data_IF_022909791786
#
_entry.id   IF_022909791786
#
_cell.length_a   1.000
_cell.length_b   1.000
_cell.length_c   1.000
_cell.angle_alpha   90.00
_cell.angle_beta   90.00
_cell.angle_gamma   90.00
#
_symmetry.space_group_name_H-M   'P 1'
#
loop_
_entity.id
_entity.type
_entity.pdbx_description
1 polymer ?
#
# COMPACT_ATOMS: atom_id res chain seq x y z
N UNK A 1 -44.63 -36.31 -57.02
CA UNK A 1 -44.05 -37.20 -56.18
C UNK A 1 -42.95 -36.32 -56.26
N UNK A 2 -41.98 -35.60 -56.94
CA UNK A 2 -41.15 -35.04 -57.30
C UNK A 2 -40.49 -33.81 -56.32
N UNK A 3 -41.76 -33.04 -55.72
CA UNK A 3 -41.95 -31.68 -54.91
C UNK A 3 -41.59 -32.30 -53.35
N UNK A 4 -41.74 -32.99 -53.24
CA UNK A 4 -41.96 -33.41 -51.47
C UNK A 4 -40.62 -33.83 -51.26
N UNK A 5 -39.87 -34.78 -52.20
CA UNK A 5 -38.82 -35.25 -51.54
C UNK A 5 -37.53 -34.18 -51.68
N UNK A 6 -37.61 -32.61 -52.05
CA UNK A 6 -37.13 -32.04 -52.39
C UNK A 6 -37.05 -30.51 -50.89
N UNK A 7 -38.65 -30.56 -50.66
CA UNK A 7 -39.10 -29.75 -49.39
C UNK A 7 -38.53 -30.39 -48.06
N UNK A 8 -37.64 -31.90 -48.25
CA UNK A 8 -36.96 -32.45 -47.19
C UNK A 8 -35.45 -32.33 -46.89
N UNK A 9 -35.46 -32.11 -48.48
CA UNK A 9 -33.41 -32.04 -48.96
C UNK A 9 -33.19 -31.07 -48.31
N UNK A 10 -33.95 -29.82 -48.76
CA UNK A 10 -33.82 -28.16 -48.10
C UNK A 10 -34.22 -27.82 -46.57
N UNK A 11 -35.10 -28.54 -46.08
CA UNK A 11 -35.12 -28.55 -44.33
C UNK A 11 -34.32 -29.19 -43.76
N UNK A 12 -33.80 -30.36 -44.55
CA UNK A 12 -32.86 -30.66 -43.53
C UNK A 12 -31.51 -30.49 -43.86
N UNK A 13 -31.09 -29.33 -44.68
CA UNK A 13 -29.94 -28.72 -45.18
C UNK A 13 -30.27 -27.60 -43.82
N UNK A 14 -31.24 -26.59 -44.07
CA UNK A 14 -31.72 -26.19 -43.15
C UNK A 14 -31.26 -25.78 -41.85
N UNK A 15 -31.30 -27.35 -41.30
CA UNK A 15 -31.21 -27.88 -40.00
C UNK A 15 -30.18 -28.14 -39.30
N UNK A 16 -29.18 -28.37 -40.93
CA UNK A 16 -27.59 -28.74 -40.45
C UNK A 16 -27.09 -27.47 -40.50
N UNK A 17 -27.88 -26.52 -40.82
CA UNK A 17 -26.80 -25.09 -40.46
C UNK A 17 -27.10 -23.90 -39.74
N UNK A 18 -28.65 -24.65 -39.01
CA UNK A 18 -28.63 -24.28 -37.54
C UNK A 18 -28.04 -25.00 -36.42
N UNK A 19 -27.46 -26.26 -36.72
CA UNK A 19 -26.82 -27.11 -35.57
C UNK A 19 -25.31 -26.48 -35.32
N UNK A 20 -24.95 -25.97 -36.95
CA UNK A 20 -23.40 -25.86 -37.14
C UNK A 20 -23.07 -24.37 -36.45
N UNK A 21 -23.97 -22.92 -36.54
CA UNK A 21 -24.24 -22.09 -35.87
C UNK A 21 -23.96 -22.11 -34.10
N UNK A 22 -24.79 -22.85 -33.45
CA UNK A 22 -24.38 -23.30 -32.36
C UNK A 22 -23.41 -24.04 -31.60
N UNK A 23 -22.86 -25.15 -32.09
CA UNK A 23 -21.36 -25.25 -31.60
C UNK A 23 -20.32 -24.43 -32.27
N UNK A 24 -20.25 -23.13 -32.78
CA UNK A 24 -19.37 -22.38 -32.67
C UNK A 24 -19.66 -21.47 -31.94
N UNK A 25 -20.63 -20.60 -31.07
CA UNK A 25 -21.25 -19.74 -30.46
C UNK A 25 -20.60 -20.56 -28.82
N UNK A 26 -20.37 -21.44 -28.32
CA UNK A 26 -20.20 -22.34 -27.25
C UNK A 26 -18.52 -22.32 -27.23
N UNK A 27 -17.84 -22.61 -28.14
CA UNK A 27 -16.35 -21.98 -27.97
C UNK A 27 -15.68 -21.15 -28.14
N UNK A 28 -16.56 -20.17 -28.63
CA UNK A 28 -16.17 -18.49 -28.62
C UNK A 28 -15.90 -17.70 -27.24
N UNK A 29 -16.99 -18.10 -26.34
CA UNK A 29 -17.02 -17.55 -25.14
C UNK A 29 -15.72 -18.55 -23.95
N UNK A 30 -15.77 -19.84 -24.28
CA UNK A 30 -14.37 -20.61 -23.89
C UNK A 30 -13.29 -19.73 -24.28
N UNK A 31 -12.99 -19.21 -25.53
CA UNK A 31 -11.50 -18.54 -26.03
C UNK A 31 -11.67 -17.17 -25.11
N UNK A 32 -13.02 -16.42 -24.74
CA UNK A 32 -12.78 -15.11 -24.67
C UNK A 32 -12.58 -15.40 -23.33
N UNK A 33 -13.32 -16.26 -22.07
CA UNK A 33 -12.66 -16.24 -21.02
C UNK A 33 -11.16 -16.72 -20.84
N UNK A 34 -10.40 -17.79 -21.77
CA UNK A 34 -8.95 -18.16 -21.35
C UNK A 34 -8.22 -17.08 -21.75
N UNK A 35 -8.77 -16.16 -22.77
CA UNK A 35 -7.68 -14.78 -23.31
C UNK A 35 -7.81 -13.89 -22.25
N UNK A 36 -8.65 -13.78 -20.97
CA UNK A 36 -8.99 -12.94 -19.99
C UNK A 36 -8.37 -13.23 -18.50
N UNK A 37 -8.62 -14.97 -18.77
CA UNK A 37 -7.10 -15.37 -17.65
C UNK A 37 -5.86 -15.63 -17.84
N UNK A 38 -5.17 -15.31 -19.11
CA UNK A 38 -4.36 -15.23 -19.46
C UNK A 38 -3.58 -13.86 -19.50
N UNK A 39 -4.31 -12.83 -19.72
CA UNK A 39 -3.92 -11.33 -19.22
C UNK A 39 -3.85 -11.09 -17.62
N UNK A 40 -5.18 -11.57 -16.94
CA UNK A 40 -4.85 -11.59 -15.44
C UNK A 40 -3.49 -11.93 -15.11
N UNK A 41 -2.94 -13.66 -15.77
CA UNK A 41 -1.67 -13.96 -14.99
C UNK A 41 -0.45 -13.15 -15.63
N UNK A 42 -0.35 -12.92 -16.96
CA UNK A 42 0.37 -11.60 -17.09
C UNK A 42 0.63 -10.34 -16.42
N UNK A 43 -0.45 -9.95 -15.80
CA UNK A 43 -0.60 -8.66 -14.96
C UNK A 43 -0.10 -9.19 -13.48
N UNK A 44 -0.19 -10.14 -13.20
CA UNK A 44 0.29 -10.49 -11.87
C UNK A 44 2.03 -10.74 -12.02
N UNK A 45 2.35 -11.29 -13.38
CA UNK A 45 3.85 -11.39 -13.55
C UNK A 45 4.79 -10.10 -13.52
N UNK A 46 4.24 -9.39 -14.26
CA UNK A 46 4.82 -8.01 -14.39
C UNK A 46 4.71 -7.13 -12.98
N UNK A 47 3.62 -7.28 -12.48
CA UNK A 47 4.00 -6.55 -11.06
C UNK A 47 4.52 -7.37 -10.18
N UNK A 48 4.89 -8.27 -9.84
CA UNK A 48 5.47 -9.07 -9.20
C UNK A 48 7.34 -8.75 -9.66
N UNK A 49 7.54 -8.46 -10.74
CA UNK A 49 8.84 -7.76 -11.41
C UNK A 49 9.00 -6.47 -10.64
N UNK A 50 7.83 -5.80 -10.86
CA UNK A 50 8.07 -4.10 -11.04
C UNK A 50 8.07 -4.12 -8.94
N UNK A 51 7.83 -5.13 -7.90
CA UNK A 51 8.16 -5.09 -6.84
C UNK A 51 9.32 -5.65 -6.35
N UNK A 52 10.20 -6.25 -6.84
CA UNK A 52 11.06 -6.77 -7.11
C UNK A 52 12.37 -5.57 -6.99
N UNK A 53 12.09 -4.90 -7.73
CA UNK A 53 13.12 -3.58 -8.59
C UNK A 53 12.90 -2.70 -7.29
N UNK A 54 11.44 -2.80 -7.05
CA UNK A 54 10.94 -1.47 -5.90
C UNK A 54 11.46 -1.78 -4.66
N UNK A 55 11.73 -2.80 -3.94
CA UNK A 55 12.96 -3.41 -2.91
C UNK A 55 13.79 -2.64 -2.79
N UNK A 56 14.41 -2.37 -3.14
CA UNK A 56 15.78 -1.63 -3.13
C UNK A 56 15.41 0.15 -2.78
N UNK A 57 14.66 0.88 -2.97
CA UNK A 57 13.84 1.79 -3.14
C UNK A 57 12.75 1.61 -1.60
N UNK A 58 12.70 2.80 -0.63
CA UNK A 58 12.21 2.64 0.90
C UNK A 58 11.00 2.85 0.50
N UNK A 59 9.96 1.64 -0.39
CA UNK A 59 8.69 2.13 -0.64
C UNK A 59 7.69 2.67 0.93
N UNK A 60 6.93 3.79 0.36
CA UNK A 60 6.12 4.20 1.62
C UNK A 60 5.05 3.09 1.87
N UNK A 61 4.42 2.98 3.31
CA UNK A 61 3.38 1.89 3.76
C UNK A 61 2.46 2.22 2.73
N UNK A 62 1.76 3.22 2.30
CA UNK A 62 0.35 3.61 1.62
C UNK A 62 0.76 2.70 -0.13
N UNK A 63 1.84 3.04 -0.52
CA UNK A 63 1.96 2.26 -1.93
C UNK A 63 2.03 0.75 -1.53
N UNK A 64 2.47 0.42 -0.38
CA UNK A 64 2.50 -1.42 0.08
C UNK A 64 0.82 -1.39 0.01
N UNK A 65 0.03 -0.55 0.67
CA UNK A 65 -1.66 -0.68 0.95
C UNK A 65 -2.06 -1.05 -0.36
N UNK A 66 -1.44 0.41 -1.08
CA UNK A 66 -2.33 0.15 -2.59
C UNK A 66 -1.57 -1.01 -2.94
N UNK A 67 -0.99 -1.54 -3.27
CA UNK A 67 -0.28 -2.33 -4.11
C UNK A 67 -1.14 -4.00 -3.53
N UNK A 68 -1.18 -4.25 -2.49
CA UNK A 68 -1.56 -5.23 -2.08
C UNK A 68 -3.38 -5.70 -2.37
N UNK A 69 -3.83 -4.32 -1.93
CA UNK A 69 -5.68 -3.81 -2.60
C UNK A 69 -5.95 -4.44 -3.89
N UNK A 70 -4.51 -3.94 -4.90
CA UNK A 70 -5.02 -4.52 -6.57
C UNK A 70 -4.71 -5.80 -6.03
N UNK A 71 -3.65 -6.34 -5.52
CA UNK A 71 -3.62 -7.60 -5.57
C UNK A 71 -4.67 -8.98 -5.64
N UNK A 72 -5.38 -8.31 -4.03
CA UNK A 72 -6.47 -8.71 -3.99
C UNK A 72 -7.98 -8.69 -4.87
N UNK A 73 -7.87 -7.52 -5.55
CA UNK A 73 -8.55 -7.38 -6.66
C UNK A 73 -8.33 -8.62 -7.76
N UNK A 74 -7.24 -8.71 -8.27
CA UNK A 74 -6.98 -9.34 -9.33
C UNK A 74 -6.93 -11.00 -9.29
N UNK A 75 -6.77 -11.39 -7.79
CA UNK A 75 -7.05 -12.78 -7.44
C UNK A 75 -8.83 -12.95 -7.15
N UNK A 76 -9.77 -11.95 -7.21
CA UNK A 76 -11.19 -12.28 -6.76
C UNK A 76 -11.51 -12.24 -8.29
N UNK A 77 -10.95 -11.59 -9.35
CA UNK A 77 -11.86 -11.72 -10.82
C UNK A 77 -10.91 -12.74 -11.56
N UNK A 78 -9.73 -13.41 -10.89
CA UNK A 78 -9.43 -14.40 -11.51
C UNK A 78 -10.15 -16.07 -10.97
N UNK A 79 -10.19 -15.56 -9.62
CA UNK A 79 -11.38 -16.55 -9.36
C UNK A 79 -13.01 -16.49 -9.66
N UNK A 80 -13.19 -15.52 -10.01
CA UNK A 80 -14.47 -15.08 -10.92
C UNK A 80 -14.48 -16.05 -12.06
N UNK A 81 -13.71 -15.64 -13.10
CA UNK A 81 -13.68 -16.17 -14.43
C UNK A 81 -13.42 -17.69 -14.13
N UNK A 82 -12.33 -18.04 -13.38
CA UNK A 82 -12.36 -19.76 -12.68
C UNK A 82 -13.24 -20.49 -13.26
N UNK A 83 -14.41 -19.45 -11.95
CA UNK A 83 -15.79 -20.35 -11.62
C UNK A 83 -16.27 -20.18 -12.82
N UNK A 84 -16.71 -19.34 -13.58
CA UNK A 84 -17.13 -19.17 -14.93
C UNK A 84 -17.26 -20.65 -15.70
N UNK A 85 -16.20 -20.35 -15.69
CA UNK A 85 -15.22 -21.84 -16.46
C UNK A 85 -15.66 -23.14 -15.96
N UNK A 86 -15.79 -23.32 -14.97
CA UNK A 86 -16.14 -24.73 -14.10
C UNK A 86 -17.04 -24.94 -14.32
N UNK A 87 -18.41 -23.44 -14.76
CA UNK A 87 -19.88 -23.39 -14.49
C UNK A 87 -19.89 -23.92 -15.80
N UNK A 88 -19.59 -23.45 -17.21
CA UNK A 88 -19.69 -23.78 -18.64
C UNK A 88 -19.09 -24.87 -18.71
N UNK A 89 -18.32 -26.08 -18.51
CA UNK A 89 -17.44 -27.38 -18.30
C UNK A 89 -18.61 -27.76 -17.59
N UNK A 90 -19.33 -27.73 -16.16
CA UNK A 90 -20.35 -28.34 -16.03
C UNK A 90 -21.59 -28.75 -17.10
N UNK A 91 -22.41 -27.24 -17.87
CA UNK A 91 -22.91 -27.56 -18.40
C UNK A 91 -22.56 -28.37 -19.84
N UNK A 92 -21.76 -28.02 -20.12
CA UNK A 92 -21.28 -29.10 -21.35
C UNK A 92 -21.27 -30.71 -20.92
N UNK A 93 -20.89 -31.27 -19.73
CA UNK A 93 -20.66 -32.36 -19.67
C UNK A 93 -22.16 -33.22 -18.74
N UNK A 94 -22.90 -31.77 -18.30
CA UNK A 94 -24.41 -32.58 -18.14
C UNK A 94 -25.23 -32.54 -19.44
N UNK A 95 -24.94 -31.59 -20.67
CA UNK A 95 -25.17 -31.58 -21.95
C UNK A 95 -24.79 -33.05 -22.97
N UNK A 96 -23.86 -33.18 -22.45
CA UNK A 96 -23.23 -34.78 -23.21
C UNK A 96 -23.52 -36.03 -22.40
N UNK A 97 -24.14 -35.79 -21.16
CA UNK A 97 -24.76 -36.74 -20.39
C UNK A 97 -26.26 -37.37 -21.00
N UNK A 98 -27.36 -36.09 -20.90
CA UNK A 98 -28.55 -35.97 -21.77
C UNK A 98 -28.33 -36.45 -23.31
N UNK A 99 -27.32 -36.19 -24.00
CA UNK A 99 -27.52 -36.65 -25.24
C UNK A 99 -26.92 -37.85 -25.28
N UNK A 100 -26.09 -38.68 -24.73
CA UNK A 100 -25.84 -39.95 -24.34
C UNK A 100 -26.94 -40.96 -23.89
N UNK A 101 -27.83 -40.34 -22.93
CA UNK A 101 -28.94 -41.06 -22.54
C UNK A 101 -30.09 -40.99 -23.84
N UNK A 102 -30.00 -39.94 -24.65
CA UNK A 102 -31.43 -40.23 -25.49
C UNK A 102 -30.52 -41.25 -27.12
N UNK A 103 -29.06 -41.31 -26.85
CA UNK A 103 -28.22 -42.10 -28.10
C UNK A 103 -28.84 -43.70 -27.89
N UNK A 104 -28.41 -44.12 -25.77
CA UNK A 104 -28.96 -45.22 -25.49
C UNK A 104 -30.27 -45.87 -25.68
N UNK A 105 -31.33 -44.64 -25.71
CA UNK A 105 -33.00 -44.76 -25.40
C UNK A 105 -33.44 -45.40 -26.97
N UNK A 106 -32.66 -44.84 -28.31
CA UNK A 106 -32.65 -44.69 -29.52
C UNK A 106 -32.01 -45.79 -30.06
N UNK A 107 -30.81 -46.49 -28.94
CA UNK A 107 -30.22 -47.61 -29.84
C UNK A 107 -30.96 -49.10 -28.62
N UNK A 108 -32.16 -48.62 -27.94
CA UNK A 108 -32.75 -49.80 -27.25
C UNK A 108 -34.10 -49.81 -28.11
N UNK A 109 -34.93 -48.67 -28.46
CA UNK A 109 -35.86 -48.48 -30.00
C UNK A 109 -35.17 -49.59 -31.11
N UNK A 110 -34.32 -49.31 -31.65
CA UNK A 110 -33.81 -49.83 -32.42
C UNK A 110 -33.52 -51.39 -32.23
N UNK A 111 -33.29 -51.82 -31.20
CA UNK A 111 -33.20 -53.18 -30.39
C UNK A 111 -34.66 -54.04 -30.87
N UNK A 112 -35.28 -53.27 -30.02
CA UNK A 112 -36.87 -53.32 -30.09
C UNK A 112 -37.47 -53.60 -31.42
N UNK A 113 -37.48 -53.08 -32.03
CA UNK A 113 -38.30 -52.55 -33.26
C UNK A 113 -37.29 -53.49 -34.65
N UNK A 114 -36.18 -54.03 -34.43
CA UNK A 114 -35.61 -55.23 -35.18
C UNK A 114 -36.45 -56.57 -34.53
N UNK A 115 -36.40 -56.75 -33.00
CA UNK A 115 -36.94 -57.81 -32.48
C UNK A 115 -37.92 -57.90 -33.09
N UNK A 116 -38.99 -57.04 -33.32
CA UNK A 116 -40.74 -57.37 -33.34
C UNK A 116 -40.41 -57.64 -34.74
N UNK A 117 -39.88 -56.89 -35.69
CA UNK A 117 -39.64 -57.21 -36.78
C UNK A 117 -39.24 -58.74 -37.19
N UNK A 118 -38.62 -59.51 -36.89
CA UNK A 118 -38.01 -60.83 -36.71
C UNK A 118 -39.19 -61.46 -35.80
N UNK A 119 -39.38 -61.30 -35.52
CA UNK A 119 -40.94 -62.13 -34.06
C UNK A 119 -41.65 -61.72 -35.23
N UNK A 120 -42.41 -61.00 -35.75
CA UNK A 120 -43.60 -60.88 -36.82
C UNK A 120 -43.27 -61.81 -38.17
N UNK A 121 -41.47 -61.13 -38.67
CA UNK A 121 -41.48 -62.31 -39.52
C UNK A 121 -41.67 -63.80 -39.66
N UNK A 122 -41.31 -64.22 -38.65
CA UNK A 122 -41.16 -65.52 -37.88
C UNK A 122 -43.11 -66.18 -37.73
N UNK A 123 -43.92 -65.43 -36.86
CA UNK A 123 -45.20 -65.69 -36.19
C UNK A 123 -46.02 -65.58 -37.97
N UNK A 124 -45.82 -64.68 -38.90
CA UNK A 124 -46.90 -64.74 -40.15
C UNK A 124 -46.87 -65.16 -40.87
N UNK A 125 -46.44 -66.54 -40.95
CA UNK A 125 -46.61 -67.59 -41.15
C UNK A 125 -46.37 -68.88 -40.76
N UNK A 126 -46.69 -69.26 -39.84
CA UNK A 126 -46.82 -70.82 -39.03
C UNK A 126 -46.23 -71.34 -39.14
N UNK A 127 -45.16 -72.10 -38.24
CA UNK A 127 -44.48 -73.35 -37.58
C UNK A 127 -43.58 -73.80 -38.15
N UNK A 128 -42.92 -73.28 -39.72
CA UNK A 128 -42.13 -73.75 -40.22
C UNK A 128 -41.49 -72.65 -41.24
N UNK A 129 -40.28 -71.99 -40.78
CA UNK A 129 -39.07 -71.79 -41.34
C UNK A 129 -39.42 -69.92 -42.18
N UNK A 130 -38.43 -68.94 -42.34
CA UNK A 130 -38.12 -67.80 -43.33
C UNK A 130 -38.26 -67.82 -44.57
N UNK A 131 -38.04 -69.44 -44.65
CA UNK A 131 -37.95 -69.55 -46.15
C UNK A 131 -39.55 -69.31 -47.21
N UNK A 132 -40.52 -69.61 -45.86
CA UNK A 132 -41.62 -70.03 -46.87
C UNK A 132 -42.49 -68.54 -47.02
N UNK A 133 -41.79 -67.63 -46.13
CA UNK A 133 -42.35 -66.22 -46.56
C UNK A 133 -41.74 -65.87 -47.79
N UNK A 134 -40.29 -66.21 -47.74
CA UNK A 134 -39.40 -65.67 -48.94
C UNK A 134 -40.43 -66.53 -50.64
N UNK A 135 -40.90 -67.56 -50.40
CA UNK A 135 -41.13 -68.72 -51.18
C UNK A 135 -42.86 -68.63 -51.42
N UNK A 136 -43.24 -67.60 -50.62
CA UNK A 136 -44.78 -67.22 -50.58
C UNK A 136 -45.20 -65.85 -51.60
N UNK A 137 -43.96 -65.85 -52.35
CA UNK A 137 -44.13 -64.68 -53.38
C UNK A 137 -44.91 -64.93 -54.81
N UNK A 138 -45.75 -64.03 -55.56
CA UNK A 138 -46.26 -64.54 -56.72
C UNK A 138 -45.27 -65.39 -57.46
N UNK A 139 -44.02 -64.35 -57.88
CA UNK A 139 -42.95 -64.75 -58.36
C UNK A 139 -41.56 -64.78 -58.11
N UNK A 140 -40.60 -65.34 -58.43
CA UNK A 140 -39.32 -65.78 -58.20
C UNK A 140 -38.69 -64.45 -57.76
N UNK A 141 -39.02 -63.49 -58.78
CA UNK A 141 -38.16 -62.18 -58.89
C UNK A 141 -38.68 -61.24 -57.23
N UNK A 142 -39.66 -61.78 -56.76
CA UNK A 142 -40.67 -60.81 -55.90
C UNK A 142 -40.13 -61.24 -54.25
N UNK A 143 -39.81 -63.00 -54.56
CA UNK A 143 -39.04 -63.29 -53.56
C UNK A 143 -37.49 -62.93 -53.31
N UNK A 144 -36.70 -62.69 -54.36
CA UNK A 144 -35.55 -62.16 -54.12
C UNK A 144 -35.68 -61.01 -54.13
N UNK A 145 -36.15 -59.89 -54.62
CA UNK A 145 -36.36 -58.38 -53.94
C UNK A 145 -37.13 -58.63 -52.24
N UNK A 146 -37.97 -59.43 -52.24
CA UNK A 146 -37.70 -59.15 -50.23
C UNK A 146 -36.72 -59.37 -49.64
N UNK A 147 -36.25 -60.73 -49.56
CA UNK A 147 -34.79 -61.06 -49.74
C UNK A 147 -33.78 -59.74 -49.14
N UNK A 148 -33.70 -58.95 -50.26
CA UNK A 148 -32.73 -57.88 -50.28
C UNK A 148 -33.19 -56.92 -49.54
N UNK A 149 -34.49 -56.77 -49.46
CA UNK A 149 -35.16 -55.04 -48.80
C UNK A 149 -35.08 -55.92 -47.19
N UNK A 150 -35.06 -57.24 -47.11
CA UNK A 150 -34.74 -57.71 -45.08
C UNK A 150 -33.12 -57.45 -44.78
N UNK A 151 -32.58 -58.06 -45.57
CA UNK A 151 -31.04 -57.76 -45.52
C UNK A 151 -30.33 -56.11 -45.89
N UNK A 152 -31.37 -55.98 -46.73
CA UNK A 152 -30.77 -54.12 -46.47
C UNK A 152 -31.40 -53.49 -45.34
N UNK A 153 -32.45 -53.87 -44.70
CA UNK A 153 -32.84 -53.38 -43.47
C UNK A 153 -31.69 -53.75 -42.10
N UNK A 154 -31.57 -54.82 -42.55
CA UNK A 154 -30.69 -55.35 -41.13
C UNK A 154 -30.00 -55.10 -41.29
N UNK A 155 -28.77 -55.04 -42.60
CA UNK A 155 -27.48 -54.02 -42.45
C UNK A 155 -27.53 -52.54 -42.03
N UNK A 156 -28.48 -51.88 -42.19
CA UNK A 156 -28.66 -50.82 -41.99
C UNK A 156 -29.19 -50.31 -40.78
N UNK A 157 -30.31 -51.22 -40.03
CA UNK A 157 -29.81 -51.09 -38.58
C UNK A 157 -28.67 -51.34 -37.81
N UNK A 158 -28.38 -52.31 -38.58
CA UNK A 158 -26.65 -52.63 -37.86
C UNK A 158 -26.03 -51.73 -37.98
N UNK A 159 -25.53 -50.71 -38.94
CA UNK A 159 -24.92 -49.58 -39.52
C UNK A 159 -25.23 -48.43 -38.39
N UNK A 160 -26.41 -48.45 -37.95
CA UNK A 160 -27.33 -47.65 -37.24
C UNK A 160 -26.70 -47.72 -35.83
N UNK A 161 -27.03 -48.51 -35.39
CA UNK A 161 -26.10 -49.36 -34.20
C UNK A 161 -24.80 -48.91 -33.79
N UNK A 162 -23.75 -49.54 -34.97
CA UNK A 162 -22.88 -49.44 -34.24
C UNK A 162 -22.34 -47.65 -34.52
N UNK A 163 -22.57 -46.95 -35.43
CA UNK A 163 -22.89 -45.46 -35.40
C UNK A 163 -23.09 -44.94 -34.62
N UNK A 164 -24.26 -45.00 -33.51
CA UNK A 164 -24.62 -44.54 -32.18
C UNK A 164 -23.62 -45.31 -30.92
N UNK A 165 -23.11 -46.44 -31.21
CA UNK A 165 -21.74 -46.70 -30.35
C UNK A 165 -21.02 -46.32 -30.54
N UNK A 166 -20.11 -46.03 -31.54
CA UNK A 166 -18.90 -45.03 -31.76
C UNK A 166 -19.13 -43.68 -31.08
N UNK A 167 -20.45 -43.28 -31.39
CA UNK A 167 -20.66 -41.64 -30.86
C UNK A 167 -20.80 -41.59 -29.27
N UNK A 168 -21.45 -42.62 -28.73
CA UNK A 168 -21.23 -42.61 -27.30
C UNK A 168 -20.46 -42.84 -26.67
N UNK A 169 -19.10 -43.74 -27.52
CA UNK A 169 -18.27 -43.67 -26.76
C UNK A 169 -17.04 -42.16 -26.53
N UNK A 170 -17.41 -41.66 -27.90
CA UNK A 170 -16.73 -40.61 -27.85
C UNK A 170 -16.75 -39.42 -27.38
N UNK A 171 -18.29 -39.38 -26.97
CA UNK A 171 -18.84 -38.64 -25.83
C UNK A 171 -18.57 -39.11 -24.39
N UNK A 172 -18.78 -40.17 -23.92
CA UNK A 172 -17.87 -40.76 -23.04
C UNK A 172 -16.29 -40.30 -22.78
N UNK A 173 -15.70 -40.51 -23.83
CA UNK A 173 -14.36 -40.38 -23.56
C UNK A 173 -14.04 -38.32 -23.59
N UNK A 174 -14.69 -37.86 -24.03
CA UNK A 174 -15.06 -36.15 -24.21
C UNK A 174 -15.06 -36.08 -22.60
N UNK A 175 -16.82 -36.36 -22.38
CA UNK A 175 -16.29 -35.71 -20.84
C UNK A 175 -15.94 -36.30 -19.85
N UNK A 176 -15.22 -37.47 -19.78
CA UNK A 176 -13.95 -37.44 -18.89
C UNK A 176 -12.71 -36.82 -18.91
N UNK A 177 -12.58 -36.43 -19.86
CA UNK A 177 -11.24 -35.32 -20.18
C UNK A 177 -11.81 -33.86 -19.42
N UNK A 178 -13.55 -33.54 -19.86
CA UNK A 178 -14.34 -32.12 -19.02
C UNK A 178 -13.87 -32.37 -18.04
N UNK A 179 -14.40 -33.42 -17.23
CA UNK A 179 -14.52 -33.45 -15.74
C UNK A 179 -12.86 -33.84 -15.44
N UNK A 180 -11.93 -33.87 -15.77
CA UNK A 180 -10.61 -33.60 -15.66
C UNK A 180 -10.03 -32.59 -15.55
N UNK A 181 -10.56 -31.79 -16.22
CA UNK A 181 -10.39 -30.39 -17.06
C UNK A 181 -11.20 -29.51 -15.59
N UNK A 182 -12.63 -29.81 -14.93
CA UNK A 182 -13.24 -29.04 -14.07
C UNK A 182 -12.25 -29.38 -12.71
N UNK A 183 -11.81 -30.91 -12.60
CA UNK A 183 -10.98 -30.85 -10.95
C UNK A 183 -10.08 -29.95 -10.88
N UNK A 184 -9.26 -29.88 -12.03
CA UNK A 184 -8.39 -28.74 -12.47
C UNK A 184 -8.26 -27.23 -12.23
N UNK A 185 -9.56 -26.69 -12.69
CA UNK A 185 -9.62 -25.79 -12.60
C UNK A 185 -10.19 -25.59 -10.85
N UNK A 186 -11.18 -26.43 -10.38
CA UNK A 186 -11.33 -26.66 -8.64
C UNK A 186 -10.44 -26.35 -8.05
N UNK A 187 -9.16 -27.01 -8.21
CA UNK A 187 -7.98 -27.11 -7.15
C UNK A 187 -7.54 -25.14 -7.52
N UNK A 188 -7.50 -25.10 -8.91
CA UNK A 188 -6.77 -23.46 -8.87
C UNK A 188 -7.79 -22.24 -7.92
N UNK A 189 -9.19 -22.74 -8.30
CA UNK A 189 -9.68 -21.92 -7.35
C UNK A 189 -9.54 -21.97 -5.83
N UNK A 190 -9.93 -22.92 -5.16
CA UNK A 190 -8.92 -23.37 -4.25
C UNK A 190 -7.86 -22.72 -3.55
N UNK A 191 -7.00 -22.95 -4.18
CA UNK A 191 -5.53 -22.32 -4.29
C UNK A 191 -5.28 -21.04 -4.31
N UNK A 192 -6.51 -19.77 -5.41
CA UNK A 192 -6.20 -18.65 -5.00
C UNK A 192 -7.12 -18.02 -4.09
N UNK A 193 -7.97 -18.84 -3.78
CA UNK A 193 -8.86 -18.49 -1.90
C UNK A 193 -7.94 -18.55 -1.11
N UNK A 194 -7.00 -19.14 -0.98
CA UNK A 194 -6.04 -19.72 0.29
C UNK A 194 -4.95 -18.66 -0.03
N UNK A 195 -4.86 -18.13 -1.49
CA UNK A 195 -3.85 -17.11 -1.35
C UNK A 195 -4.49 -15.26 -1.17
N UNK A 196 -5.76 -15.31 -1.78
CA UNK A 196 -6.37 -14.19 -1.06
C UNK A 196 -6.78 -13.90 0.41
N UNK A 197 -6.77 -14.85 1.00
CA UNK A 197 -7.51 -15.00 2.63
C UNK A 197 -6.16 -14.36 3.10
N UNK A 198 -4.64 -15.21 2.71
CA UNK A 198 -3.59 -14.62 3.10
C UNK A 198 -3.24 -13.03 2.81
N UNK A 199 -3.19 -12.18 1.61
CA UNK A 199 -3.28 -11.23 1.81
C UNK A 199 -4.47 -10.03 2.29
N UNK A 200 -5.43 -10.52 2.09
CA UNK A 200 -6.59 -9.97 3.36
C UNK A 200 -6.32 -9.79 4.58
N UNK A 201 -5.52 -10.86 5.41
CA UNK A 201 -4.63 -10.81 6.31
C UNK A 201 -3.67 -9.71 6.60
N UNK A 202 -2.60 -9.76 5.37
CA UNK A 202 -1.64 -8.61 5.78
C UNK A 202 -1.99 -7.19 4.87
N UNK A 203 -2.89 -7.12 4.34
CA UNK A 203 -3.73 -6.29 4.42
C UNK A 203 -4.30 -5.20 5.89
N UNK A 204 -5.11 -5.89 6.20
CA UNK A 204 -5.74 -5.78 7.80
C UNK A 204 -4.54 -4.96 8.42
N UNK A 205 -3.24 -5.93 8.41
CA UNK A 205 -2.21 -5.66 9.59
C UNK A 205 -1.89 -4.64 8.96
N UNK A 206 -1.11 -4.41 7.53
CA UNK A 206 -0.58 -3.03 7.15
C UNK A 206 -1.49 -1.84 7.51
N UNK A 207 -3.01 -1.80 7.25
CA UNK A 207 -3.55 -0.86 7.78
C UNK A 207 -3.61 -0.37 9.35
N UNK A 208 -3.72 -1.31 9.93
CA UNK A 208 -3.75 -1.07 11.09
C UNK A 208 -2.30 -0.24 11.50
N UNK A 209 -1.15 -0.73 11.27
CA UNK A 209 -0.10 0.41 11.41
C UNK A 209 0.02 1.31 10.83
N UNK A 210 -0.36 1.56 9.98
CA UNK A 210 -0.84 2.96 9.09
C UNK A 210 -1.55 3.47 9.89
N UNK A 211 -2.28 3.63 10.99
CA UNK A 211 -2.98 4.02 11.19
C UNK A 211 -2.52 4.32 12.43
N UNK A 212 -2.06 3.16 13.32
CA UNK A 212 -0.74 3.69 14.51
C UNK A 212 -0.24 4.72 14.12
N UNK A 213 0.17 4.60 13.31
CA UNK A 213 1.36 5.74 12.68
C UNK A 213 1.15 7.24 12.46
N UNK A 214 -0.43 7.03 11.38
CA UNK A 214 -0.90 8.51 11.72
C UNK A 214 -1.45 8.65 12.99
N UNK A 215 -1.55 8.12 14.05
CA UNK A 215 -2.05 8.51 15.33
C UNK A 215 -1.24 9.43 16.04
N UNK A 216 0.25 8.35 15.84
CA UNK A 216 1.87 8.64 16.45
C UNK A 216 2.27 10.21 16.05
N UNK A 217 2.40 10.50 14.43
CA UNK A 217 2.39 11.56 13.52
C UNK A 217 1.45 12.75 14.37
N UNK A 218 0.41 12.60 14.28
CA UNK A 218 -0.35 13.71 14.79
C UNK A 218 -0.49 14.14 16.01
N UNK A 219 -0.21 13.27 17.39
CA UNK A 219 -0.16 13.00 18.52
C UNK A 219 1.55 13.88 18.80
N UNK A 220 2.69 13.51 17.80
CA UNK A 220 3.47 14.45 18.36
C UNK A 220 3.62 15.79 17.58
N UNK A 221 3.45 15.84 15.99
CA UNK A 221 2.66 17.12 15.46
C UNK A 221 2.22 18.30 16.44
N UNK A 222 1.55 17.71 17.13
CA UNK A 222 0.53 18.13 18.18
C UNK A 222 1.66 19.12 19.26
N UNK A 223 2.56 18.20 20.01
CA UNK A 223 3.25 18.46 20.59
C UNK A 223 4.25 19.38 20.57
N UNK A 224 5.07 19.03 19.36
CA UNK A 224 5.98 19.66 18.38
C UNK A 224 5.26 21.70 18.73
N UNK A 225 3.94 21.32 18.03
CA UNK A 225 3.31 23.05 17.93
C UNK A 225 3.37 23.58 19.39
N UNK A 226 2.80 22.59 20.71
CA UNK A 226 2.72 23.33 21.72
C UNK A 226 3.81 23.67 21.93
N UNK A 227 5.38 23.00 21.90
CA UNK A 227 6.78 23.11 22.58
C UNK A 227 7.09 24.70 21.56
N UNK A 228 6.89 24.45 20.30
CA UNK A 228 6.69 26.01 19.78
C UNK A 228 6.47 26.92 20.16
N UNK A 229 5.38 27.23 20.35
CA UNK A 229 4.78 28.23 21.18
C UNK A 229 5.52 28.66 22.30
N UNK A 230 5.09 27.25 23.58
CA UNK A 230 5.88 28.03 24.36
C UNK A 230 7.39 28.62 24.06
N UNK A 231 8.08 28.27 23.43
CA UNK A 231 9.33 28.74 23.08
C UNK A 231 9.20 29.92 22.74
N UNK A 232 8.00 30.66 21.56
CA UNK A 232 8.02 31.69 21.05
C UNK A 232 7.50 32.95 22.14
N UNK A 233 6.78 32.44 23.27
CA UNK A 233 6.25 33.15 24.38
C UNK A 233 7.48 33.72 25.20
N UNK A 234 8.48 33.04 25.43
CA UNK A 234 9.27 33.11 26.01
C UNK A 234 10.05 33.80 25.35
N UNK A 235 10.64 33.67 24.13
CA UNK A 235 11.50 34.45 23.39
C UNK A 235 10.95 35.77 23.32
N UNK A 236 9.92 36.13 22.99
CA UNK A 236 8.61 37.62 23.62
C UNK A 236 8.77 38.46 24.30
N UNK A 237 8.71 37.17 25.86
CA UNK A 237 8.94 37.95 26.84
C UNK A 237 10.47 38.18 27.70
N UNK A 238 11.85 37.63 26.91
CA UNK A 238 13.17 37.97 26.79
C UNK A 238 12.98 39.16 26.16
N UNK A 239 12.42 39.83 24.93
CA UNK A 239 12.67 40.55 24.02
C UNK A 239 11.76 41.70 24.91
N UNK A 240 10.55 41.60 25.66
CA UNK A 240 9.96 42.61 26.57
C UNK A 240 11.08 42.96 27.57
N UNK A 241 11.41 41.96 28.16
CA UNK A 241 12.50 42.32 29.44
C UNK A 241 13.76 43.37 29.20
N UNK A 242 14.31 42.62 27.56
CA UNK A 242 15.35 43.83 27.01
C UNK A 242 14.98 45.02 27.09
N UNK A 243 13.80 45.01 26.23
CA UNK A 243 12.96 46.35 25.89
C UNK A 243 13.46 47.71 27.13
N UNK A 244 12.33 46.46 28.27
CA UNK A 244 12.03 47.90 29.76
C UNK A 244 13.04 48.08 29.91
N UNK A 245 14.21 47.24 29.97
CA UNK A 245 15.49 47.46 30.42
C UNK A 245 16.27 48.87 30.02
N UNK A 246 16.25 48.94 28.33
CA UNK A 246 16.72 49.67 27.47
C UNK A 246 16.13 51.18 27.97
N UNK A 247 14.59 50.83 27.98
CA UNK A 247 14.39 52.39 27.73
C UNK A 247 14.23 52.82 29.18
N UNK A 248 13.85 51.78 30.49
CA UNK A 248 14.32 52.68 31.69
C UNK A 248 16.03 53.35 31.81
N UNK A 249 16.61 52.71 31.40
CA UNK A 249 17.69 52.94 31.29
C UNK A 249 17.93 54.36 30.18
N UNK A 250 17.38 54.64 29.40
CA UNK A 250 17.31 55.39 28.82
C UNK A 250 16.75 56.79 29.09
N UNK A 251 15.84 56.40 29.71
CA UNK A 251 15.13 57.50 30.58
C UNK A 251 15.64 58.12 31.91
N UNK A 252 16.45 57.26 32.61
CA UNK A 252 17.18 57.66 33.66
C UNK A 252 18.46 58.29 33.20
N UNK A 253 19.10 58.37 31.64
CA UNK A 253 19.83 59.00 31.28
C UNK A 253 19.47 60.27 30.33
N UNK A 254 18.08 60.55 30.78
CA UNK A 254 17.85 61.93 29.78
C UNK A 254 17.36 61.80 28.42
N UNK A 255 17.55 60.53 27.58
CA UNK A 255 17.55 60.37 26.62
C UNK A 255 16.10 59.62 26.25
N UNK A 256 15.83 59.70 24.81
CA UNK A 256 14.37 59.08 24.37
C UNK A 256 14.57 57.78 24.85
N UNK A 257 13.10 57.33 25.14
CA UNK A 257 12.77 56.20 25.46
C UNK A 257 12.75 54.87 24.31
N UNK A 258 12.19 55.83 22.63
CA UNK A 258 12.16 54.97 21.45
C UNK A 258 13.55 54.26 21.29
N UNK A 259 14.94 54.50 21.74
CA UNK A 259 16.25 54.16 21.13
C UNK A 259 16.33 52.70 21.84
N UNK A 260 16.89 52.34 20.33
CA UNK A 260 17.03 50.37 20.38
C UNK A 260 18.33 50.04 21.17
N UNK A 261 19.35 50.81 21.44
CA UNK A 261 20.57 51.16 22.07
C UNK A 261 20.66 51.85 23.23
N UNK A 262 20.85 51.05 24.36
CA UNK A 262 21.60 51.65 26.02
C UNK A 262 21.86 53.45 25.94
N UNK A 263 21.57 54.24 26.66
CA UNK A 263 22.31 55.25 27.06
C UNK A 263 23.34 54.56 27.23
N UNK A 264 24.79 54.22 27.28
CA UNK A 264 25.59 53.92 28.07
C UNK A 264 26.65 55.37 28.82
N UNK A 265 27.12 54.44 29.74
CA UNK A 265 28.12 54.99 30.47
C UNK A 265 29.61 55.18 30.21
N UNK A 266 30.53 56.48 30.18
CA UNK A 266 32.23 56.29 29.56
C UNK A 266 32.08 54.72 30.10
N UNK A 267 32.28 54.42 31.12
CA UNK A 267 32.34 52.58 31.44
C UNK A 267 32.10 51.66 30.62
N UNK A 268 30.61 51.45 30.32
CA UNK A 268 29.44 50.95 29.26
C UNK A 268 30.20 50.99 27.95
N UNK A 269 30.56 52.09 27.78
CA UNK A 269 31.09 52.03 26.37
C UNK A 269 32.68 51.11 26.10
N UNK A 270 33.45 51.71 26.99
CA UNK A 270 34.77 51.18 27.49
C UNK A 270 34.59 49.52 27.28
N UNK A 271 34.04 49.14 28.23
CA UNK A 271 33.36 47.66 28.09
C UNK A 271 32.62 47.08 26.98
N UNK A 272 31.72 47.74 25.92
CA UNK A 272 31.19 47.48 24.72
C UNK A 272 31.94 47.69 23.58
N UNK A 273 33.43 48.33 24.02
CA UNK A 273 34.73 48.21 22.79
C UNK A 273 35.34 47.11 23.20
N UNK A 274 35.61 46.70 24.46
CA UNK A 274 36.07 45.19 24.62
C UNK A 274 35.44 44.27 24.46
N UNK A 275 34.30 44.32 24.52
CA UNK A 275 33.46 42.96 24.06
C UNK A 275 34.00 42.91 22.14
N UNK A 276 33.60 44.01 21.74
CA UNK A 276 33.85 43.95 20.44
C UNK A 276 35.58 43.59 19.84
N UNK A 277 35.99 44.04 21.10
CA UNK A 277 37.75 43.98 20.30
C UNK A 277 37.67 42.00 20.50
N UNK A 278 37.32 41.34 21.58
CA UNK A 278 37.18 39.62 21.90
C UNK A 278 36.47 39.47 20.95
N UNK A 279 35.92 39.84 19.59
CA UNK A 279 34.92 39.39 18.45
C UNK A 279 35.61 38.06 18.09
N UNK A 280 35.52 36.44 18.48
CA UNK A 280 36.11 35.24 18.00
C UNK A 280 37.12 35.09 18.70
N UNK A 281 37.23 35.45 20.31
CA UNK A 281 37.89 34.70 21.22
C UNK A 281 37.27 34.92 22.28
N UNK A 282 36.43 35.14 22.70
CA UNK A 282 35.45 34.87 23.74
C UNK A 282 35.05 33.43 24.62
N UNK A 283 35.47 32.99 25.13
CA UNK A 283 35.53 31.66 25.91
C UNK A 283 34.26 30.83 25.47
N UNK A 284 34.49 29.65 25.86
CA UNK A 284 32.97 28.90 25.61
C UNK A 284 32.18 28.98 26.94
N UNK A 285 30.97 28.98 26.97
CA UNK A 285 30.08 28.85 28.25
C UNK A 285 29.89 27.88 28.92
N UNK A 286 30.70 26.74 28.42
CA UNK A 286 30.59 25.42 29.16
C UNK A 286 31.88 25.03 28.75
N UNK A 287 33.00 24.46 30.07
CA UNK A 287 33.93 23.79 29.39
C UNK A 287 34.43 22.47 28.73
N UNK A 288 32.98 21.53 28.59
CA UNK A 288 33.16 20.88 27.43
C UNK A 288 31.67 21.17 27.10
N UNK A 289 31.64 20.88 25.66
CA UNK A 289 30.21 20.56 25.09
C UNK A 289 30.63 20.64 23.01
N UNK A 290 29.66 20.17 22.49
CA UNK A 290 29.11 19.79 21.19
C UNK A 290 28.02 20.86 20.73
N UNK A 291 28.32 21.42 19.70
CA UNK A 291 26.92 22.32 19.18
C UNK A 291 26.12 21.65 18.24
N UNK A 292 24.81 21.33 18.92
CA UNK A 292 24.33 20.64 18.16
C UNK A 292 23.39 20.85 17.22
N UNK A 293 22.89 22.36 17.15
CA UNK A 293 22.11 23.44 16.88
C UNK A 293 22.13 24.95 16.56
N UNK A 294 23.19 24.73 15.27
CA UNK A 294 23.99 26.18 14.95
C UNK A 294 22.73 27.30 14.96
N UNK A 295 22.81 28.18 14.80
CA UNK A 295 22.33 29.58 14.68
C UNK A 295 21.30 29.47 13.19
N UNK A 296 20.46 30.06 13.14
CA UNK A 296 19.50 30.52 11.92
C UNK A 296 18.83 28.84 11.62
N UNK A 297 18.58 28.94 9.91
CA UNK A 297 17.55 28.21 9.80
C UNK A 297 18.28 26.76 8.97
N UNK A 298 17.96 26.06 9.92
CA UNK A 298 18.60 24.32 9.36
C UNK A 298 17.54 23.41 8.98
N UNK A 299 17.88 22.53 8.56
CA UNK A 299 16.96 21.20 8.49
C UNK A 299 16.86 20.25 9.60
N UNK A 300 15.47 19.91 9.92
CA UNK A 300 15.70 18.89 11.22
C UNK A 300 16.32 17.81 10.69
N UNK A 301 17.01 16.85 11.65
CA UNK A 301 17.73 16.20 11.07
C UNK A 301 16.55 14.72 11.63
N UNK A 302 15.53 15.01 11.91
CA UNK A 302 14.18 13.76 12.11
C UNK A 302 13.11 14.22 10.82
N UNK A 303 12.76 15.18 10.49
CA UNK A 303 12.55 15.22 9.36
C UNK A 303 12.47 16.47 8.65
N UNK A 304 13.34 16.32 7.50
CA UNK A 304 14.04 17.07 6.28
C UNK A 304 12.85 18.64 5.77
N UNK A 305 11.52 18.13 5.96
CA UNK A 305 10.43 19.09 5.27
C UNK A 305 10.22 19.90 6.05
N UNK A 306 11.13 19.70 7.44
CA UNK A 306 10.28 20.74 8.64
C UNK A 306 11.74 21.95 9.03
N UNK A 307 12.02 23.11 8.62
CA UNK A 307 12.68 23.81 9.19
C UNK A 307 12.72 24.07 10.72
N UNK A 308 14.18 24.12 11.29
CA UNK A 308 14.39 24.48 12.66
C UNK A 308 14.78 26.07 12.28
N UNK A 309 14.26 26.90 13.29
CA UNK A 309 15.08 28.52 12.98
C UNK A 309 15.62 28.46 14.54
N UNK A 310 16.81 28.55 14.75
CA UNK A 310 17.33 28.88 16.21
C UNK A 310 17.67 30.41 15.98
N UNK A 311 17.40 31.59 16.83
CA UNK A 311 18.06 32.81 17.35
C UNK A 311 19.27 32.46 17.99
N UNK A 312 20.00 31.28 18.07
CA UNK A 312 21.62 31.03 19.38
C UNK A 312 21.64 29.50 19.01
N UNK A 313 22.81 29.24 19.44
CA UNK A 313 23.21 28.22 19.52
C UNK A 313 22.90 26.97 20.78
N UNK A 314 22.68 25.61 19.98
CA UNK A 314 22.67 24.91 21.55
C UNK A 314 23.48 23.80 21.69
N UNK A 315 24.20 23.61 22.66
CA UNK A 315 25.59 22.81 23.22
C UNK A 315 25.19 21.95 23.89
N UNK A 316 25.03 20.84 23.62
CA UNK A 316 25.13 19.65 24.89
C UNK A 316 26.47 19.01 24.76
N UNK A 317 26.12 19.15 26.46
CA UNK A 317 27.37 18.70 27.74
C UNK A 317 27.38 18.07 28.34
N UNK A 318 27.96 17.88 29.04
CA UNK A 318 27.77 16.79 30.28
C UNK A 318 26.81 17.74 31.49
N UNK A 319 26.06 16.01 31.99
CA UNK A 319 25.07 16.39 33.19
C UNK A 319 25.52 17.13 34.22
N UNK A 320 24.88 18.27 35.03
CA UNK A 320 25.12 19.53 35.68
C UNK A 320 26.69 20.29 35.79
N UNK A 321 26.67 20.42 34.22
CA UNK A 321 27.80 20.75 33.53
C UNK A 321 27.91 22.48 34.56
N UNK A 322 28.77 23.26 34.39
CA UNK A 322 28.71 24.24 35.41
C UNK A 322 28.88 25.60 34.42
N UNK A 323 27.77 26.52 33.78
CA UNK A 323 27.44 27.29 33.04
C UNK A 323 28.72 28.53 33.70
N UNK A 324 29.54 29.26 32.52
CA UNK A 324 30.07 30.35 32.92
C UNK A 324 29.90 31.15 32.01
N UNK A 325 30.40 32.74 32.43
CA UNK A 325 30.12 33.60 31.93
C UNK A 325 31.08 34.08 30.63
N UNK A 326 30.65 34.08 29.65
CA UNK A 326 31.49 34.18 28.30
C UNK A 326 32.41 35.78 28.56
N UNK A 327 31.47 36.87 28.86
CA UNK A 327 32.65 38.46 29.78
C UNK A 327 32.15 38.84 30.37
N UNK A 328 33.20 39.73 31.39
CA UNK A 328 32.90 40.53 31.96
C UNK A 328 31.70 41.38 32.55
N UNK A 329 30.83 41.63 32.75
CA UNK A 329 29.59 42.43 32.89
C UNK A 329 28.44 42.15 33.78
N UNK A 330 26.90 43.16 33.98
CA UNK A 330 26.61 42.98 34.91
C UNK A 330 25.03 42.07 34.55
N UNK A 331 24.62 41.72 35.60
CA UNK A 331 23.30 40.40 35.42
C UNK A 331 22.38 41.35 35.52
N UNK A 332 21.77 41.31 34.24
CA UNK A 332 20.19 43.00 33.77
C UNK A 332 19.04 42.09 34.48
N UNK A 333 18.57 40.56 34.10
CA UNK A 333 17.51 39.78 34.53
C UNK A 333 17.86 38.48 34.59
N UNK A 334 16.54 38.02 35.92
CA UNK A 334 17.07 36.21 35.46
C UNK A 334 15.46 35.98 35.59
N UNK A 335 14.90 35.06 34.56
CA UNK A 335 13.71 34.16 34.58
C UNK A 335 13.73 32.94 35.08
N UNK A 336 12.89 32.88 35.89
CA UNK A 336 12.40 31.66 36.04
C UNK A 336 11.28 31.00 36.27
N UNK A 337 10.80 30.40 34.61
CA UNK A 337 9.51 29.80 35.04
C UNK A 337 9.15 28.86 35.60
N UNK A 338 8.06 28.22 35.81
CA UNK A 338 7.91 27.27 36.94
C UNK A 338 8.10 25.54 36.50
N UNK A 339 8.54 25.84 34.76
CA UNK A 339 8.89 24.59 34.62
C UNK A 339 10.37 24.00 34.65
N UNK A 340 11.40 24.82 35.31
CA UNK A 340 12.49 24.68 35.86
C UNK A 340 13.71 24.99 34.38
N UNK A 341 13.14 25.73 33.55
CA UNK A 341 13.87 26.41 32.27
C UNK A 341 14.66 27.39 32.55
N UNK A 342 15.17 27.58 33.57
CA UNK A 342 15.50 29.13 34.54
C UNK A 342 16.56 30.17 33.31
N UNK A 343 16.84 31.14 33.10
CA UNK A 343 17.44 31.82 32.24
C UNK A 343 18.14 33.01 32.65
N UNK A 344 19.53 32.98 32.37
CA UNK A 344 19.78 34.55 32.98
C UNK A 344 20.26 35.53 31.82
N UNK A 345 20.41 36.76 32.11
CA UNK A 345 20.83 37.59 30.72
C UNK A 345 21.96 38.66 31.61
N UNK A 346 22.76 38.59 30.89
CA UNK A 346 24.34 39.37 31.17
C UNK A 346 24.49 40.25 30.19
N UNK A 347 24.07 41.84 30.90
CA UNK A 347 24.74 42.66 30.14
C UNK A 347 26.09 42.91 29.97
N UNK A 348 26.89 43.36 28.83
CA UNK A 348 27.95 44.05 28.05
C UNK A 348 27.61 44.95 27.39
N UNK A 349 27.60 46.06 28.10
CA UNK A 349 27.19 47.53 27.46
C UNK A 349 26.08 47.54 26.74
N UNK A 350 26.64 46.91 25.34
CA UNK A 350 25.09 47.32 24.46
C UNK A 350 24.75 45.75 24.05
N UNK A 351 25.50 44.68 24.44
CA UNK A 351 25.33 43.49 24.43
C UNK A 351 24.77 42.24 25.72
N UNK A 352 23.65 41.86 24.72
CA UNK A 352 23.57 40.71 26.36
C UNK A 352 23.67 39.63 25.74
N UNK A 353 24.14 38.44 26.58
CA UNK A 353 24.42 37.19 26.41
C UNK A 353 23.27 36.73 27.47
N UNK A 354 22.60 35.71 26.87
CA UNK A 354 21.37 34.72 27.34
C UNK A 354 21.59 32.91 27.46
N UNK A 355 21.45 32.89 29.12
CA UNK A 355 21.90 31.81 29.27
C UNK A 355 20.89 31.17 29.23
N UNK A 356 20.39 29.67 28.65
CA UNK A 356 19.01 28.69 29.11
C UNK A 356 19.45 27.91 29.19
N UNK A 357 18.17 27.14 30.20
CA UNK A 357 18.04 25.93 30.16
C UNK A 357 19.30 25.42 31.37
N UNK A 358 19.17 26.18 32.50
CA UNK A 358 19.95 26.39 33.16
C UNK A 358 18.77 25.62 34.82
N UNK A 359 19.46 25.07 35.64
CA UNK A 359 18.45 23.72 37.26
C UNK A 359 18.85 24.85 38.12
N UNK A 360 20.09 25.70 38.32
CA UNK A 360 20.77 26.39 39.43
C UNK A 360 21.48 28.02 38.63
N UNK A 361 21.17 28.62 39.43
CA UNK A 361 22.06 30.08 39.07
C UNK A 361 22.35 29.98 40.86
N UNK A 362 24.08 30.92 40.36
CA UNK A 362 25.23 31.30 41.41
C UNK A 362 24.70 32.74 41.50
N UNK A 363 24.34 33.80 40.65
CA UNK A 363 24.01 35.19 40.77
C UNK A 363 22.91 35.33 40.53
N UNK A 364 22.75 37.25 40.94
CA UNK A 364 21.37 37.79 41.75
C UNK A 364 21.45 38.79 40.68
N UNK A 365 20.14 39.47 40.48
CA UNK A 365 20.17 40.53 39.45
C UNK A 365 20.83 41.88 39.83
N UNK A 366 21.45 42.05 39.29
CA UNK A 366 22.49 43.53 39.68
C UNK A 366 23.79 43.03 39.79
N UNK A 367 23.93 41.49 40.07
CA UNK A 367 25.70 41.69 40.33
C UNK A 367 26.26 42.23 39.43
N UNK A 368 27.97 42.29 39.50
CA UNK A 368 28.93 42.17 38.80
C UNK A 368 29.53 40.98 38.12
N UNK A 369 29.47 40.18 37.13
CA UNK A 369 30.66 38.83 36.57
C UNK A 369 31.77 39.31 36.00
N UNK A 370 32.79 38.80 36.05
CA UNK A 370 33.83 38.41 35.67
C UNK A 370 33.76 37.21 34.50
N UNK A 371 34.52 37.37 33.46
CA UNK A 371 34.93 36.30 31.99
C UNK A 371 35.11 35.18 32.76
N UNK A 372 34.33 34.30 32.67
CA UNK A 372 34.58 32.67 32.96
C UNK A 372 33.97 32.46 34.33
N UNK A 373 33.35 33.09 35.13
CA UNK A 373 33.19 32.77 36.54
C UNK A 373 31.55 32.47 36.41
N UNK A 374 31.32 31.29 37.36
CA UNK A 374 30.21 30.75 37.46
C UNK A 374 29.29 31.41 37.63
N UNK A 375 28.07 31.01 36.69
CA UNK A 375 27.18 31.63 37.01
C UNK A 375 25.55 30.52 37.07
N UNK A 376 25.68 29.37 36.97
CA UNK A 376 24.98 28.13 37.13
C UNK A 376 24.99 26.68 36.72
N UNK A 377 24.15 26.29 36.22
CA UNK A 377 24.13 25.10 36.39
C UNK A 377 23.15 24.21 34.95
N UNK A 378 23.33 23.64 34.42
CA UNK A 378 22.69 23.37 33.27
C UNK A 378 21.49 21.94 33.34
N UNK A 379 20.32 21.94 33.40
CA UNK A 379 18.99 21.15 33.29
C UNK A 379 19.64 20.18 32.31
N UNK A 380 19.15 18.75 32.80
CA UNK A 380 19.14 17.54 32.06
C UNK A 380 17.94 17.09 31.89
N UNK A 381 17.38 16.99 30.56
CA UNK A 381 15.88 16.55 30.60
C UNK A 381 15.88 15.37 30.69
N UNK A 382 14.82 14.72 31.34
CA UNK A 382 14.72 13.34 31.98
C UNK A 382 14.13 12.49 30.78
N UNK A 383 13.73 13.13 29.61
CA UNK A 383 12.76 12.25 28.80
C UNK A 383 14.04 11.22 27.92
N UNK A 384 15.14 12.34 27.50
CA UNK A 384 16.14 11.71 26.96
C UNK A 384 17.48 11.77 27.33
N UNK A 385 17.49 12.09 28.71
CA UNK A 385 18.56 11.95 29.16
C UNK A 385 19.92 13.49 28.76
N UNK A 386 19.62 14.14 27.57
CA UNK A 386 19.80 15.07 27.51
C UNK A 386 20.50 16.15 28.12
N UNK A 387 21.69 17.07 28.25
CA UNK A 387 21.82 17.99 28.60
C UNK A 387 22.35 19.08 27.56
N UNK A 388 21.50 20.54 27.45
CA UNK A 388 21.51 21.07 26.28
C UNK A 388 21.41 22.57 26.84
N UNK A 389 22.80 23.26 26.90
CA UNK A 389 22.67 24.88 26.88
C UNK A 389 21.93 25.58 25.75
N UNK A 390 21.17 25.84 26.31
CA UNK A 390 21.23 27.43 25.35
C UNK A 390 21.86 28.37 25.36
N UNK A 391 22.34 29.06 24.33
CA UNK A 391 23.14 30.42 24.18
C UNK A 391 23.10 31.17 23.09
N UNK A 392 22.79 32.56 23.41
CA UNK A 392 22.20 33.36 22.49
C UNK A 392 22.91 34.55 23.17
N UNK A 393 23.24 35.39 22.11
CA UNK A 393 23.75 36.79 21.87
C UNK A 393 22.81 37.89 21.16
N UNK A 394 22.66 39.02 21.75
CA UNK A 394 21.64 40.07 21.79
C UNK A 394 21.91 41.62 21.16
N UNK A 395 22.11 42.36 20.43
CA UNK A 395 22.79 43.38 19.94
C UNK A 395 21.28 44.51 19.39
N UNK A 396 21.02 45.48 19.55
CA UNK A 396 20.47 46.85 18.73
C UNK A 396 18.74 45.71 18.06
N UNK A 397 18.48 45.05 19.14
CA UNK A 397 17.20 44.67 18.60
C UNK A 397 17.25 43.17 17.88
N UNK A 398 18.26 42.48 17.72
CA UNK A 398 18.45 41.48 16.93
C UNK A 398 19.54 40.19 17.69
N UNK A 399 18.86 39.62 17.53
CA UNK A 399 19.88 38.27 17.91
C UNK A 399 21.00 38.25 16.84
N UNK A 400 22.49 37.94 17.21
CA UNK A 400 23.81 37.59 16.56
C UNK A 400 24.32 35.97 16.26
N UNK A 401 24.62 35.46 15.86
CA UNK A 401 25.24 34.41 15.37
C UNK A 401 26.56 34.61 16.69
N UNK A 402 26.39 33.00 17.29
CA UNK A 402 27.36 33.05 18.09
C UNK A 402 28.81 32.62 17.88
N UNK A 403 28.45 32.10 17.10
CA UNK A 403 29.76 31.17 16.04
C UNK A 403 30.35 32.60 15.84
N UNK A 404 30.45 33.70 15.81
CA UNK A 404 30.96 35.06 15.35
C UNK A 404 32.08 35.69 16.67
N UNK A 405 31.91 35.05 17.80
CA UNK A 405 32.11 35.37 18.92
C UNK A 405 32.83 34.74 19.67
N UNK A 406 32.95 32.95 19.94
CA UNK A 406 33.08 32.62 21.05
C UNK A 406 34.24 31.86 19.93
N UNK A 407 35.57 31.09 20.84
CA UNK A 407 36.43 31.29 19.91
C UNK A 407 36.37 29.36 19.51
N UNK A 408 36.57 29.07 18.06
CA UNK A 408 36.46 27.88 17.45
C UNK A 408 35.47 27.01 17.49
N UNK A 409 34.08 27.58 17.33
CA UNK A 409 32.50 27.19 17.69
C UNK A 409 32.20 26.10 16.46
#
# INVERSE_FOLDING_TARGET
MITTRFAYKVSLMFFVVLFSCFLQAQSSKQRELESRRQNLQREIQQFATLLSQGKKEEKSITVKVEDINYKVTILQNLISVTNQQANLLTREINNNIKTISKLRDKLKILKEDYAKMIVKSYKSKSEQSKVMFLLSSTNFQQAYKRLQYIKQYANYQKEQGELIRKETLELQELNKNLVKQKESKQKLIEANRASKSRLDEELKEQKQLFASIRKDLNKYTSQIRTKRREADRLDKEIEKIIRDAIASSNAKAGKSSSSKTFALTSEGRALAANFISNKGKLPWPVERGVVKVRYGTQKSPINKSVPINSNGVRIATNKNAKVRSVFEGTVQSIIVPKNGNNTILIRHGDFFTIYKNLSKIFVKKGDKVFTKQQIGETLTNKADGETILGFLIWKDGKYQNPAYWIDNM
#
